data_IF_090200447709
#
_entry.id   IF_090200447709
#
_cell.length_a   1.000
_cell.length_b   1.000
_cell.length_c   1.000
_cell.angle_alpha   90.00
_cell.angle_beta   90.00
_cell.angle_gamma   90.00
#
_symmetry.space_group_name_H-M   'P 1'
#
loop_
_entity.id
_entity.type
_entity.pdbx_description
1 polymer ?
#
# COMPACT_ATOMS: atom_id res chain seq x y z
N UNK A 1 -63.08 46.04 0.52
CA UNK A 1 -62.00 46.50 -0.48
C UNK A 1 -60.72 46.63 0.07
N UNK A 2 -59.57 45.32 0.03
CA UNK A 2 -58.86 44.99 -0.85
C UNK A 2 -57.34 46.17 -0.07
N UNK A 3 -56.52 45.11 1.06
CA UNK A 3 -55.71 45.46 1.05
C UNK A 3 -54.79 46.11 0.05
N UNK A 4 -53.97 47.17 0.04
CA UNK A 4 -52.51 47.71 -0.52
C UNK A 4 -51.30 46.83 -0.19
N UNK A 5 -50.71 45.73 -0.51
CA UNK A 5 -49.81 45.26 -0.13
C UNK A 5 -49.42 44.34 -1.29
N UNK A 6 -48.53 44.78 -1.96
CA UNK A 6 -48.10 44.13 -2.93
C UNK A 6 -46.51 44.47 -4.18
N UNK A 7 -46.02 45.98 -3.13
CA UNK A 7 -44.92 46.05 -4.06
C UNK A 7 -43.42 45.98 -2.75
N UNK A 8 -43.67 46.69 -1.90
CA UNK A 8 -42.77 46.10 -1.15
C UNK A 8 -42.15 44.59 -0.38
N UNK A 9 -43.32 43.79 -0.39
CA UNK A 9 -43.36 42.67 0.18
C UNK A 9 -42.72 41.42 -1.48
N UNK A 10 -42.90 41.86 -2.46
CA UNK A 10 -42.66 40.98 -3.45
C UNK A 10 -40.92 41.24 -3.41
N UNK A 11 -40.42 42.98 -3.44
CA UNK A 11 -39.25 43.14 -3.02
C UNK A 11 -37.96 42.41 -2.66
N UNK A 12 -38.51 42.60 -1.35
CA UNK A 12 -38.62 41.91 -0.11
C UNK A 12 -38.31 40.43 -0.46
N UNK A 13 -39.19 39.34 -0.63
CA UNK A 13 -39.40 38.22 -0.97
C UNK A 13 -38.08 37.94 -1.93
N UNK A 14 -37.87 38.41 -2.96
CA UNK A 14 -37.24 38.50 -4.29
C UNK A 14 -35.46 38.90 -3.44
N UNK A 15 -35.30 39.46 -2.70
CA UNK A 15 -34.07 39.67 -2.36
C UNK A 15 -33.65 38.71 -1.45
N UNK A 16 -34.63 38.19 -0.18
CA UNK A 16 -34.08 37.39 0.58
C UNK A 16 -33.61 35.99 -0.26
N UNK A 17 -35.06 35.60 -1.30
CA UNK A 17 -34.85 34.61 -2.44
C UNK A 17 -33.45 34.26 -2.94
N UNK A 18 -32.78 35.59 -3.65
CA UNK A 18 -31.61 35.79 -4.34
C UNK A 18 -30.44 35.28 -2.90
N UNK A 19 -30.71 35.71 -1.91
CA UNK A 19 -29.51 35.83 -1.07
C UNK A 19 -29.55 34.60 -0.35
N UNK A 20 -30.50 33.48 -0.73
CA UNK A 20 -30.38 32.27 0.14
C UNK A 20 -29.99 31.34 -0.92
N UNK A 21 -30.69 31.63 -2.23
CA UNK A 21 -29.52 30.82 -3.36
C UNK A 21 -28.39 30.83 -3.33
N UNK A 22 -27.94 32.47 -3.04
CA UNK A 22 -26.42 32.33 -3.24
C UNK A 22 -25.89 32.29 -1.98
N UNK A 23 -26.68 31.87 -0.87
CA UNK A 23 -25.73 31.07 0.39
C UNK A 23 -25.82 29.58 0.20
N UNK A 24 -26.82 28.88 -0.58
CA UNK A 24 -27.19 27.53 -1.00
C UNK A 24 -25.99 27.07 -2.18
N UNK A 25 -25.57 28.38 -3.18
CA UNK A 25 -24.57 27.71 -4.35
C UNK A 25 -23.10 27.79 -3.34
N UNK A 26 -22.93 28.71 -2.50
CA UNK A 26 -21.70 28.64 -1.82
C UNK A 26 -20.97 27.41 -0.92
N UNK A 27 -22.56 27.12 -0.28
CA UNK A 27 -22.23 26.20 0.25
C UNK A 27 -22.10 24.61 -0.56
N UNK A 28 -23.11 24.37 -1.29
CA UNK A 28 -22.30 23.44 -2.56
C UNK A 28 -21.70 23.56 -3.42
N UNK A 29 -20.85 24.70 -3.98
CA UNK A 29 -18.94 25.12 -4.03
C UNK A 29 -18.44 24.70 -3.37
N UNK A 30 -18.54 24.78 -1.85
CA UNK A 30 -17.38 24.04 -1.08
C UNK A 30 -17.45 23.03 -0.85
N UNK A 31 -18.72 22.28 -0.39
CA UNK A 31 -18.99 21.35 -0.15
C UNK A 31 -18.18 19.84 -1.23
N UNK A 32 -18.47 20.64 -2.96
CA UNK A 32 -18.08 20.53 -3.98
C UNK A 32 -16.65 19.63 -3.94
N UNK A 33 -15.86 21.46 -3.73
CA UNK A 33 -14.81 21.27 -3.55
C UNK A 33 -13.83 20.38 -2.50
N UNK A 34 -14.31 20.33 -1.37
CA UNK A 34 -14.38 19.34 -0.08
C UNK A 34 -14.04 17.67 -0.95
N UNK A 35 -14.83 17.17 -1.45
CA UNK A 35 -15.49 16.04 -2.07
C UNK A 35 -14.52 15.90 -3.08
N UNK A 36 -13.92 16.56 -4.01
CA UNK A 36 -13.17 16.81 -4.65
C UNK A 36 -12.20 16.59 -4.61
N UNK A 37 -11.23 17.82 -3.45
CA UNK A 37 -10.02 16.96 -3.01
C UNK A 37 -10.27 15.78 -2.25
N UNK A 38 -11.18 15.10 -1.27
CA UNK A 38 -11.03 13.55 -1.08
C UNK A 38 -11.04 12.54 -1.92
N UNK A 39 -11.62 12.88 -3.21
CA UNK A 39 -11.26 12.01 -4.01
C UNK A 39 -10.52 11.44 -4.45
N UNK A 40 -9.74 13.42 -5.22
CA UNK A 40 -8.46 13.48 -5.55
C UNK A 40 -7.46 12.29 -4.21
N UNK A 41 -7.56 12.39 -3.21
CA UNK A 41 -6.69 12.17 -2.36
C UNK A 41 -6.88 10.39 -2.35
N UNK A 42 -8.67 9.68 -2.47
CA UNK A 42 -8.12 8.56 -2.14
C UNK A 42 -8.09 7.93 -3.53
N UNK A 43 -8.39 8.18 -5.43
CA UNK A 43 -7.30 8.12 -5.96
C UNK A 43 -6.12 7.91 -6.08
N UNK A 44 -5.45 8.71 -5.22
CA UNK A 44 -3.94 8.63 -5.56
C UNK A 44 -3.10 7.76 -4.39
N UNK A 45 -4.25 7.77 -3.24
CA UNK A 45 -3.96 6.77 -2.00
C UNK A 45 -3.78 5.57 -2.35
N UNK A 46 -5.46 5.06 -2.71
CA UNK A 46 -5.68 3.72 -3.11
C UNK A 46 -4.48 2.48 -4.05
N UNK A 47 -4.43 3.40 -4.93
CA UNK A 47 -3.84 2.33 -5.91
C UNK A 47 -2.17 2.07 -5.19
N UNK A 48 -1.73 3.36 -4.43
CA UNK A 48 -0.32 3.42 -3.65
C UNK A 48 -0.28 2.60 -2.73
N UNK A 49 -1.03 2.52 -1.95
CA UNK A 49 -1.53 1.60 -0.76
C UNK A 49 -1.34 -0.37 -1.41
N UNK A 50 -2.60 -0.29 -2.16
CA UNK A 50 -2.82 -1.58 -2.84
C UNK A 50 -1.35 -1.82 -3.35
N UNK A 51 -0.60 -1.28 -3.99
CA UNK A 51 0.86 -1.56 -4.81
C UNK A 51 1.76 -2.04 -3.82
N UNK A 52 2.13 -1.19 -2.55
CA UNK A 52 2.96 -1.21 -1.64
C UNK A 52 2.62 -2.41 -0.96
N UNK A 53 1.25 -3.02 -0.43
CA UNK A 53 0.29 -3.99 0.28
C UNK A 53 1.42 -4.99 -0.31
N UNK A 54 0.17 -5.66 -1.68
CA UNK A 54 0.69 -7.05 -2.87
C UNK A 54 2.26 -6.84 -2.81
N UNK A 55 3.29 -5.96 -2.60
CA UNK A 55 4.88 -6.14 -2.87
C UNK A 55 5.33 -6.47 -1.42
N UNK A 56 4.73 -6.10 -0.32
CA UNK A 56 5.24 -6.34 0.88
C UNK A 56 4.46 -7.60 1.10
N UNK A 57 3.61 -8.20 0.88
CA UNK A 57 2.90 -9.39 1.16
C UNK A 57 3.94 -10.67 0.27
N UNK A 58 4.15 -10.38 -1.35
CA UNK A 58 4.47 -10.91 -1.30
C UNK A 58 6.11 -11.19 -1.47
N UNK A 59 6.73 -10.17 -0.81
CA UNK A 59 8.36 -10.33 -0.21
C UNK A 59 8.41 -10.72 0.84
N UNK A 60 7.35 -10.52 1.82
CA UNK A 60 7.47 -10.99 3.29
C UNK A 60 6.96 -12.42 3.36
N UNK A 61 5.73 -13.22 2.29
CA UNK A 61 6.17 -14.58 2.73
C UNK A 61 6.83 -15.12 2.22
N UNK A 62 7.56 -14.73 -0.02
CA UNK A 62 9.15 -15.25 -0.45
C UNK A 62 10.50 -15.19 0.24
N UNK A 63 10.57 -14.23 1.52
CA UNK A 63 11.48 -14.31 2.42
C UNK A 63 11.16 -15.58 3.54
N UNK A 64 10.27 -15.18 3.70
CA UNK A 64 9.99 -16.22 5.06
C UNK A 64 9.59 -17.07 5.00
N UNK A 65 8.65 -18.11 4.14
CA UNK A 65 8.86 -19.66 3.54
C UNK A 65 10.18 -20.54 3.90
N UNK A 66 11.21 -20.15 3.62
CA UNK A 66 12.42 -20.82 3.60
C UNK A 66 12.49 -21.25 5.38
N UNK A 67 12.63 -20.08 6.09
CA UNK A 67 12.70 -19.67 7.25
C UNK A 67 11.68 -20.68 8.15
N UNK A 68 10.32 -20.70 7.79
CA UNK A 68 9.28 -21.23 8.13
C UNK A 68 9.44 -22.66 7.92
N UNK A 69 9.91 -23.18 6.65
CA UNK A 69 10.59 -24.41 6.06
C UNK A 69 11.58 -25.39 7.25
N UNK A 70 12.28 -24.34 7.71
CA UNK A 70 13.63 -24.93 8.49
C UNK A 70 13.16 -24.84 9.68
N UNK A 71 12.41 -24.12 10.00
CA UNK A 71 11.88 -24.19 11.78
C UNK A 71 10.98 -24.99 12.11
N UNK A 72 10.34 -25.64 10.75
CA UNK A 72 9.27 -27.03 11.27
C UNK A 72 10.21 -28.19 10.63
N UNK A 73 11.36 -28.30 9.83
CA UNK A 73 11.94 -29.22 9.69
C UNK A 73 12.83 -29.96 10.89
N UNK A 74 13.28 -28.65 11.72
CA UNK A 74 14.27 -28.75 13.08
C UNK A 74 12.90 -29.75 13.96
N UNK A 75 11.62 -29.17 13.76
CA UNK A 75 11.12 -29.41 14.95
C UNK A 75 10.51 -31.03 14.75
N UNK A 76 10.15 -31.51 13.18
CA UNK A 76 9.78 -32.27 12.85
C UNK A 76 11.00 -34.11 12.47
N UNK A 77 11.96 -33.90 13.26
CA UNK A 77 13.18 -35.37 13.54
C UNK A 77 13.29 -36.25 12.15
N UNK A 78 13.26 -35.18 11.20
CA UNK A 78 13.37 -35.39 9.32
C UNK A 78 14.68 -35.27 9.67
N UNK A 79 15.40 -36.66 9.33
CA UNK A 79 16.73 -37.18 9.08
C UNK A 79 17.04 -37.15 7.57
N UNK A 80 17.11 -35.67 7.08
CA UNK A 80 17.66 -35.61 5.44
C UNK A 80 18.91 -34.95 5.92
N UNK A 81 20.33 -36.00 5.24
CA UNK A 81 21.19 -35.24 5.33
C UNK A 81 21.24 -33.70 4.49
N UNK A 82 20.69 -34.36 3.07
CA UNK A 82 20.84 -33.07 2.32
C UNK A 82 20.16 -31.55 2.92
N UNK A 83 18.82 -31.72 3.21
CA UNK A 83 18.16 -30.48 4.07
C UNK A 83 18.76 -29.80 5.36
N UNK A 84 19.67 -30.86 6.37
CA UNK A 84 20.46 -30.44 7.37
C UNK A 84 21.79 -29.52 6.73
N UNK A 85 22.44 -29.84 5.46
CA UNK A 85 23.00 -29.31 4.79
C UNK A 85 22.61 -27.77 4.40
N UNK A 86 22.08 -27.70 3.83
CA UNK A 86 20.75 -26.35 2.94
C UNK A 86 20.52 -25.47 4.33
N UNK A 87 20.14 -26.34 5.49
CA UNK A 87 19.73 -25.22 6.70
C UNK A 87 21.12 -24.57 7.26
N UNK A 88 22.37 -25.30 6.86
CA UNK A 88 23.47 -24.41 7.38
C UNK A 88 23.87 -23.20 6.66
N UNK A 89 23.45 -23.70 4.92
CA UNK A 89 23.58 -22.90 4.31
C UNK A 89 23.08 -22.07 4.18
N UNK A 90 21.77 -22.39 4.46
CA UNK A 90 20.83 -20.62 4.79
C UNK A 90 21.00 -20.25 6.30
N UNK A 91 21.23 -20.91 7.03
CA UNK A 91 22.27 -19.54 8.31
C UNK A 91 23.25 -18.63 7.83
N UNK A 92 24.41 -20.05 7.20
CA UNK A 92 25.18 -18.79 6.87
C UNK A 92 24.86 -17.52 5.59
N UNK A 93 24.03 -17.87 5.15
CA UNK A 93 23.41 -17.11 4.20
C UNK A 93 23.07 -15.26 4.96
N UNK A 94 22.84 -15.41 6.18
CA UNK A 94 22.43 -14.04 6.97
C UNK A 94 21.38 -13.70 7.02
N UNK A 95 20.43 -13.83 6.53
CA UNK A 95 18.74 -13.31 5.72
C UNK A 95 18.67 -12.59 6.50
N UNK A 96 18.73 -11.28 6.60
CA UNK A 96 17.93 -10.13 7.91
C UNK A 96 16.72 -10.63 7.67
N UNK A 97 15.44 -10.29 9.20
CA UNK A 97 14.48 -10.24 8.78
C UNK A 97 14.03 -9.10 7.68
N UNK A 98 12.83 -9.87 7.28
CA UNK A 98 11.90 -9.34 6.14
C UNK A 98 11.51 -7.67 6.36
N UNK A 99 11.53 -7.56 7.37
CA UNK A 99 11.26 -6.11 8.27
C UNK A 99 12.31 -5.17 8.86
N UNK A 100 14.12 -5.92 8.01
CA UNK A 100 14.71 -5.36 8.39
C UNK A 100 15.04 -4.05 7.54
N UNK A 101 15.78 -2.65 8.01
CA UNK A 101 15.52 -1.19 7.72
C UNK A 101 16.68 -1.05 6.67
N UNK A 102 17.66 -2.03 5.92
CA UNK A 102 17.95 -1.63 5.01
C UNK A 102 17.32 -2.65 3.87
N UNK A 103 16.40 -3.10 4.15
CA UNK A 103 14.82 -3.80 3.27
C UNK A 103 14.20 -2.71 2.91
N UNK A 104 13.94 -1.72 3.38
CA UNK A 104 13.01 -0.52 3.42
C UNK A 104 14.22 0.20 2.62
N UNK A 105 14.78 0.41 1.26
CA UNK A 105 15.21 1.91 0.65
C UNK A 105 14.08 2.85 0.20
N UNK A 106 12.88 2.35 0.72
CA UNK A 106 11.89 3.25 0.24
C UNK A 106 12.12 5.15 0.75
N UNK A 107 12.69 5.10 1.85
CA UNK A 107 13.67 6.46 2.62
C UNK A 107 14.76 6.50 1.29
N UNK A 108 15.45 5.91 1.06
CA UNK A 108 16.80 6.46 0.01
C UNK A 108 15.84 6.98 -1.27
N UNK A 109 14.63 6.63 -1.84
CA UNK A 109 13.70 6.67 -3.02
C UNK A 109 12.86 7.51 -2.51
N UNK A 110 13.15 8.71 -1.64
CA UNK A 110 11.74 9.58 -1.13
C UNK A 110 11.68 10.77 -2.77
N UNK A 111 12.09 10.83 -4.20
CA UNK A 111 12.31 11.92 -4.73
C UNK A 111 11.66 10.37 -5.96
N UNK A 112 11.67 9.69 -6.06
CA UNK A 112 11.28 8.47 -7.23
C UNK A 112 9.78 8.53 -7.11
N UNK A 113 9.39 7.96 -8.64
CA UNK A 113 7.92 7.33 -8.53
C UNK A 113 7.88 6.30 -7.99
N UNK A 114 6.82 6.05 -7.37
CA UNK A 114 6.52 4.84 -6.96
C UNK A 114 6.43 3.31 -7.66
N UNK A 115 6.29 3.35 -8.59
CA UNK A 115 6.51 2.19 -9.78
C UNK A 115 8.24 2.05 -9.53
N UNK A 116 8.79 3.14 -9.98
CA UNK A 116 10.32 2.82 -9.73
C UNK A 116 10.47 2.37 -8.59
N UNK A 117 10.22 2.84 -7.87
CA UNK A 117 10.84 2.13 -6.02
C UNK A 117 10.39 0.74 -5.99
N UNK A 118 8.95 0.60 -6.18
CA UNK A 118 8.37 -0.88 -6.83
C UNK A 118 9.20 -1.70 -7.69
N UNK A 119 9.35 -1.72 -8.46
CA UNK A 119 10.58 -2.27 -9.60
C UNK A 119 11.88 -2.23 -8.90
N UNK A 120 12.27 -1.41 -8.51
CA UNK A 120 13.87 -1.95 -7.63
C UNK A 120 13.38 -2.59 -6.54
N UNK A 121 12.80 -2.35 -5.92
CA UNK A 121 12.36 -3.78 -4.62
C UNK A 121 12.12 -4.90 -5.06
N UNK A 122 11.15 -4.69 -6.10
CA UNK A 122 10.99 -6.38 -6.76
C UNK A 122 12.90 -6.88 -7.02
N UNK A 123 13.04 -6.03 -7.80
CA UNK A 123 14.39 -7.00 -8.31
C UNK A 123 15.43 -7.38 -7.37
N UNK A 124 15.64 -6.69 -6.25
CA UNK A 124 16.28 -6.86 -5.03
C UNK A 124 15.95 -8.40 -4.51
N UNK A 125 14.64 -8.38 -4.73
CA UNK A 125 14.14 -9.24 -3.60
C UNK A 125 14.10 -10.74 -4.86
N UNK A 126 13.63 -10.40 -6.06
CA UNK A 126 14.02 -11.66 -6.80
C UNK A 126 15.18 -12.21 -7.37
N UNK A 127 16.51 -11.34 -7.16
CA UNK A 127 17.84 -11.95 -6.90
C UNK A 127 18.41 -12.58 -5.99
N UNK A 128 17.80 -12.06 -4.46
CA UNK A 128 17.40 -13.06 -2.47
C UNK A 128 16.89 -14.06 -2.89
N UNK A 129 15.86 -14.54 -3.61
CA UNK A 129 14.91 -15.52 -4.10
C UNK A 129 15.70 -16.53 -5.19
N UNK A 130 16.41 -15.86 -6.14
CA UNK A 130 17.46 -16.67 -7.02
C UNK A 130 18.57 -17.41 -6.29
N UNK A 131 19.10 -16.49 -5.04
CA UNK A 131 20.47 -16.47 -4.51
C UNK A 131 19.70 -18.29 -3.86
N UNK A 132 18.51 -18.04 -3.25
CA UNK A 132 17.78 -18.99 -2.78
C UNK A 132 17.83 -20.23 -3.30
N UNK A 133 17.59 -20.10 -4.23
CA UNK A 133 16.85 -20.92 -5.58
C UNK A 133 18.35 -22.17 -6.05
N UNK A 134 19.20 -21.35 -6.66
CA UNK A 134 20.53 -21.73 -6.31
C UNK A 134 21.42 -22.68 -5.23
N UNK A 135 21.31 -21.95 -3.94
CA UNK A 135 21.54 -22.81 -3.12
C UNK A 135 21.26 -23.53 -2.07
N UNK A 136 19.77 -23.35 -2.44
CA UNK A 136 18.75 -24.38 -1.16
C UNK A 136 17.92 -25.12 -2.53
N UNK A 137 18.34 -25.80 -3.14
CA UNK A 137 17.26 -26.17 -4.57
C UNK A 137 16.32 -27.39 -3.64
N UNK A 138 16.50 -28.18 -2.88
CA UNK A 138 15.99 -29.16 -3.00
C UNK A 138 14.81 -28.25 -1.59
N UNK A 139 15.18 -27.19 -1.10
CA UNK A 139 14.20 -26.81 0.01
C UNK A 139 13.44 -25.79 -0.74
N UNK A 140 13.73 -25.37 -2.08
CA UNK A 140 13.07 -24.39 -3.02
C UNK A 140 12.10 -25.61 -3.62
N UNK A 141 12.63 -26.99 -4.27
CA UNK A 141 11.20 -27.92 -5.12
C UNK A 141 10.37 -28.41 -3.95
N UNK A 142 11.12 -28.14 -2.52
CA UNK A 142 9.18 -28.55 -1.71
C UNK A 142 8.64 -27.36 -1.33
N UNK A 143 9.02 -26.05 -1.73
CA UNK A 143 8.18 -24.82 -1.31
C UNK A 143 7.73 -24.21 -2.16
#
# INVERSE_FOLDING_TARGET
MSQACSSDDESDFKAVSKANRRKITKKVAKISYADGVADGQKRVFQPSFDLGYRDGIKTGIGLTKHRAFFDTLATSQIKDDVLIKERVVYEELQIDKATAEHHQKRLELLNESLTTVSEKQKAYVDEILGDFSQKLPTATNLL
#
